data_IF_848481970346
#
_entry.id   IF_848481970346
#
_cell.length_a   1.000
_cell.length_b   1.000
_cell.length_c   1.000
_cell.angle_alpha   90.00
_cell.angle_beta   90.00
_cell.angle_gamma   90.00
#
_symmetry.space_group_name_H-M   'P 1'
#
loop_
_entity.id
_entity.type
_entity.pdbx_description
1 polymer ?
#
# COMPACT_ATOMS: atom_id res chain seq x y z
N UNK A 1 -6.56 -19.69 -12.20
CA UNK A 1 -7.27 -20.18 -10.88
C UNK A 1 -6.39 -18.80 -9.73
N UNK A 2 -6.74 -18.10 -9.45
CA UNK A 2 -5.88 -17.14 -8.46
C UNK A 2 -5.81 -17.22 -6.94
N UNK A 3 -4.83 -16.74 -6.16
CA UNK A 3 -4.52 -17.08 -4.61
C UNK A 3 -5.60 -16.51 -3.91
N UNK A 4 -7.01 -16.05 -4.35
CA UNK A 4 -8.47 -15.94 -3.62
C UNK A 4 -8.93 -17.33 -3.52
N UNK A 5 -9.35 -18.24 -5.27
CA UNK A 5 -9.64 -18.59 -5.34
C UNK A 5 -9.45 -20.35 -5.03
N UNK A 6 -7.97 -20.47 -4.53
CA UNK A 6 -7.34 -21.25 -4.13
C UNK A 6 -7.51 -21.39 -2.45
N UNK A 7 -7.25 -20.43 -1.84
CA UNK A 7 -7.61 -20.26 -0.66
C UNK A 7 -8.92 -21.16 -0.38
N UNK A 8 -10.53 -20.36 -1.22
CA UNK A 8 -11.72 -20.74 -1.30
C UNK A 8 -11.84 -22.11 -0.92
N UNK A 9 -11.20 -22.68 -2.27
CA UNK A 9 -11.32 -24.15 -2.71
C UNK A 9 -11.10 -24.75 -1.34
N UNK A 10 -10.07 -24.55 -0.88
CA UNK A 10 -9.54 -24.97 0.52
C UNK A 10 -10.18 -25.32 1.75
N UNK A 11 -11.40 -24.29 1.65
CA UNK A 11 -11.93 -23.67 2.54
C UNK A 11 -11.68 -22.82 3.80
N UNK A 12 -10.68 -21.93 3.48
CA UNK A 12 -9.96 -21.38 4.38
C UNK A 12 -10.65 -19.85 4.33
N UNK A 13 -10.25 -19.42 5.94
CA UNK A 13 -10.15 -17.90 5.80
C UNK A 13 -9.24 -17.26 5.79
N UNK A 14 -8.95 -15.76 5.50
CA UNK A 14 -7.44 -14.92 5.61
C UNK A 14 -6.92 -15.44 6.85
N UNK A 15 -7.99 -15.44 7.92
CA UNK A 15 -7.00 -15.77 9.50
C UNK A 15 -6.63 -16.98 9.78
N UNK A 16 -6.99 -18.06 9.10
CA UNK A 16 -6.96 -19.02 9.45
C UNK A 16 -5.58 -19.71 8.42
N UNK A 17 -4.98 -18.89 7.26
CA UNK A 17 -3.96 -19.28 6.43
C UNK A 17 -3.15 -18.09 7.18
N UNK A 18 -3.42 -17.15 8.18
CA UNK A 18 -2.06 -16.15 8.26
C UNK A 18 -1.99 -16.69 9.86
N UNK A 19 -2.38 -17.66 10.21
CA UNK A 19 -2.37 -18.62 11.65
C UNK A 19 -1.34 -19.08 11.38
N UNK A 20 -1.81 -20.27 10.45
CA UNK A 20 -1.26 -21.24 10.14
C UNK A 20 0.18 -21.35 9.19
N UNK A 21 0.29 -20.43 8.67
CA UNK A 21 1.34 -19.79 8.31
C UNK A 21 2.75 -18.61 8.68
N UNK A 22 1.73 -18.55 9.90
CA UNK A 22 2.36 -17.35 10.97
C UNK A 22 2.94 -16.26 10.42
N UNK A 23 1.58 -15.36 9.39
CA UNK A 23 2.20 -14.17 8.93
C UNK A 23 1.16 -13.50 9.53
N UNK A 24 0.86 -12.39 8.75
CA UNK A 24 0.03 -11.37 8.82
C UNK A 24 -0.77 -11.71 8.13
N UNK A 25 -2.33 -11.52 8.31
CA UNK A 25 -3.63 -11.41 7.28
C UNK A 25 -3.74 -10.22 6.36
N UNK A 26 -3.03 -9.44 6.74
CA UNK A 26 -2.72 -8.41 5.68
C UNK A 26 -1.74 -8.94 4.99
N UNK A 27 -0.86 -9.62 4.90
CA UNK A 27 0.20 -10.55 3.84
C UNK A 27 -0.56 -11.67 3.11
N UNK A 28 -1.29 -12.02 3.69
CA UNK A 28 -2.78 -12.80 2.80
C UNK A 28 -3.36 -11.96 1.87
N UNK A 29 -4.00 -10.70 2.29
CA UNK A 29 -4.67 -10.31 1.73
C UNK A 29 -3.70 -9.31 0.00
N UNK A 30 -2.59 -9.13 0.67
CA UNK A 30 -2.03 -8.94 0.09
C UNK A 30 -1.07 -9.46 -1.16
N UNK A 31 -1.30 -10.74 -1.22
CA UNK A 31 -1.51 -12.03 -1.80
C UNK A 31 -2.48 -12.32 -3.00
N UNK A 32 -3.63 -12.63 -2.26
CA UNK A 32 -4.79 -12.67 -2.96
C UNK A 32 -5.30 -11.26 -4.17
N UNK A 33 -4.66 -10.22 -3.62
CA UNK A 33 -4.89 -8.91 -4.39
C UNK A 33 -3.57 -8.08 -5.50
N UNK A 34 -2.75 -9.31 -5.42
CA UNK A 34 -1.56 -9.22 -6.32
C UNK A 34 -0.67 -8.11 -6.08
N UNK A 35 -0.48 -7.29 -4.84
CA UNK A 35 0.00 -6.76 -4.32
C UNK A 35 2.00 -6.84 -4.01
N UNK A 36 1.81 -8.49 -3.70
CA UNK A 36 3.01 -8.77 -3.52
C UNK A 36 3.22 -10.34 -3.76
N UNK A 37 4.06 -11.33 -4.00
CA UNK A 37 4.13 -12.27 -3.98
C UNK A 37 4.44 -13.02 -2.44
N UNK A 38 4.08 -14.22 -3.09
CA UNK A 38 4.96 -14.99 -1.39
C UNK A 38 6.04 -15.35 -1.13
N UNK A 39 6.57 -14.41 -0.12
CA UNK A 39 7.67 -14.85 0.35
C UNK A 39 8.01 -15.55 1.17
N UNK A 40 8.53 -16.74 1.21
CA UNK A 40 8.67 -17.52 2.38
C UNK A 40 9.71 -18.86 2.99
N UNK A 41 9.83 -18.85 3.93
CA UNK A 41 10.90 -19.91 3.66
C UNK A 41 10.91 -21.59 3.13
N UNK A 42 11.34 -22.07 2.95
CA UNK A 42 10.96 -23.71 2.12
C UNK A 42 10.14 -24.31 3.02
N UNK A 43 9.96 -24.69 4.53
CA UNK A 43 9.27 -24.98 5.68
C UNK A 43 7.79 -24.39 5.55
N UNK A 44 7.58 -22.94 5.18
CA UNK A 44 6.30 -22.19 5.40
C UNK A 44 6.19 -22.83 3.86
N UNK A 45 6.88 -22.30 2.70
CA UNK A 45 6.43 -23.31 1.82
C UNK A 45 5.59 -24.62 1.07
N UNK A 46 6.66 -25.75 2.21
CA UNK A 46 5.61 -27.26 2.37
C UNK A 46 4.07 -27.17 3.19
N UNK A 47 4.48 -26.12 4.13
CA UNK A 47 2.86 -25.62 4.95
C UNK A 47 1.88 -25.44 3.86
N UNK A 48 2.39 -24.38 3.14
CA UNK A 48 1.65 -23.72 2.18
C UNK A 48 0.81 -24.78 1.47
N UNK A 49 1.63 -25.36 0.60
CA UNK A 49 1.14 -26.32 0.15
C UNK A 49 0.11 -27.88 0.60
N UNK A 50 0.64 -28.17 1.85
CA UNK A 50 -0.18 -28.92 2.60
C UNK A 50 -1.74 -28.35 2.67
N UNK A 51 -1.61 -26.81 3.21
CA UNK A 51 -2.48 -26.00 3.69
C UNK A 51 -3.57 -26.07 2.85
N UNK A 52 -3.12 -25.50 1.53
CA UNK A 52 -3.56 -25.21 0.24
C UNK A 52 -4.59 -26.37 -0.55
N UNK A 53 -3.90 -27.53 -0.54
CA UNK A 53 -4.00 -28.78 -0.78
C UNK A 53 -4.04 -28.47 -2.37
N UNK A 54 -2.80 -28.59 -2.83
CA UNK A 54 -2.25 -27.58 -4.07
C UNK A 54 -0.98 -28.37 -4.41
N UNK A 55 -0.83 -28.62 -5.62
CA UNK A 55 0.53 -28.81 -6.25
C UNK A 55 1.42 -27.40 -6.05
N UNK A 56 3.08 -27.72 -6.38
CA UNK A 56 3.96 -26.53 -6.14
C UNK A 56 3.44 -25.15 -7.58
N UNK A 57 3.27 -26.34 -8.78
CA UNK A 57 2.42 -25.39 -10.12
C UNK A 57 1.67 -24.91 -9.94
N UNK A 58 0.89 -25.44 -9.04
CA UNK A 58 -0.84 -24.78 -9.05
C UNK A 58 -0.52 -23.33 -7.94
N UNK A 59 -0.17 -23.65 -7.10
CA UNK A 59 0.25 -22.60 -5.97
C UNK A 59 1.32 -21.21 -7.16
N UNK A 60 1.92 -21.54 -7.75
CA UNK A 60 2.99 -20.16 -8.76
C UNK A 60 2.16 -20.07 -10.10
N UNK A 61 1.13 -20.80 -10.56
CA UNK A 61 0.27 -20.49 -11.18
C UNK A 61 -0.79 -19.24 -10.76
N UNK A 62 -1.46 -19.70 -9.66
CA UNK A 62 -2.38 -18.81 -8.63
C UNK A 62 -1.47 -17.18 -8.18
N UNK A 63 -0.46 -17.34 -7.60
CA UNK A 63 0.34 -16.38 -7.42
C UNK A 63 0.78 -15.24 -8.90
N UNK A 64 0.92 -15.95 -9.60
CA UNK A 64 1.04 -15.39 -11.46
C UNK A 64 0.01 -14.86 -11.59
N UNK A 65 -1.05 -15.23 -11.65
CA UNK A 65 -2.65 -14.80 -12.26
C UNK A 65 -3.14 -13.74 -11.17
N UNK A 66 -2.90 -13.82 -9.84
CA UNK A 66 -3.01 -12.43 -9.30
C UNK A 66 -2.53 -11.56 -9.11
N UNK A 67 -1.04 -11.34 -9.39
CA UNK A 67 -0.23 -10.40 -9.71
C UNK A 67 -0.84 -9.74 -11.21
N UNK A 68 -0.53 -10.36 -12.27
CA UNK A 68 -1.20 -9.91 -13.57
C UNK A 68 -2.75 -8.98 -13.58
N UNK A 69 -3.43 -9.91 -12.33
CA UNK A 69 -4.98 -9.40 -12.41
C UNK A 69 -4.38 -7.71 -11.99
N UNK A 70 -3.71 -7.15 -11.14
CA UNK A 70 -3.51 -6.22 -10.30
C UNK A 70 -2.53 -5.26 -11.55
N UNK A 71 -1.69 -5.79 -12.69
CA UNK A 71 -1.43 -5.02 -13.61
C UNK A 71 -2.85 -4.14 -14.31
N UNK A 72 -3.72 -5.03 -14.64
CA UNK A 72 -4.62 -4.52 -15.22
C UNK A 72 -5.67 -3.95 -14.91
N UNK A 73 -5.75 -3.28 -13.97
CA UNK A 73 -6.47 -2.27 -13.38
C UNK A 73 -5.66 -0.73 -13.22
N UNK A 74 -6.65 0.05 -13.73
CA UNK A 74 -6.30 1.48 -13.85
C UNK A 74 -5.57 1.94 -12.54
N UNK A 75 -4.48 2.79 -12.64
CA UNK A 75 -3.79 3.51 -11.80
C UNK A 75 -4.90 3.94 -10.91
N UNK A 76 -4.78 4.06 -9.56
CA UNK A 76 -5.43 4.73 -8.60
C UNK A 76 -5.69 6.47 -8.87
N UNK A 77 -6.73 6.89 -8.23
CA UNK A 77 -7.05 8.54 -8.58
C UNK A 77 -5.51 8.93 -8.65
N UNK A 78 -5.55 9.99 -9.40
CA UNK A 78 -4.50 10.81 -9.63
C UNK A 78 -4.16 11.63 -8.18
N UNK A 79 -3.06 11.78 -7.23
CA UNK A 79 -3.49 12.71 -6.42
C UNK A 79 -3.03 13.85 -6.82
N UNK A 80 -4.26 14.48 -6.56
CA UNK A 80 -4.49 15.98 -6.89
C UNK A 80 -3.26 17.17 -5.69
N UNK A 81 -2.54 17.29 -5.90
CA UNK A 81 -2.17 18.14 -5.18
C UNK A 81 -2.62 19.73 -5.08
N UNK A 82 -3.01 19.99 -4.11
CA UNK A 82 -3.55 21.42 -3.52
C UNK A 82 -2.77 22.69 -4.48
N UNK A 83 -3.41 23.05 -5.32
CA UNK A 83 -2.97 24.57 -5.77
C UNK A 83 -2.56 25.49 -4.78
N UNK A 84 -2.04 25.54 -3.99
CA UNK A 84 -1.11 26.91 -3.19
C UNK A 84 -1.47 27.90 -4.18
N UNK A 85 -2.50 28.54 -3.93
CA UNK A 85 -2.93 30.31 -4.67
C UNK A 85 -1.55 30.59 -3.82
N UNK A 86 -0.86 31.71 -4.76
CA UNK A 86 0.12 32.44 -3.83
C UNK A 86 -0.50 33.73 -3.76
N UNK A 87 -0.65 34.03 -2.72
CA UNK A 87 -1.40 35.23 -1.81
C UNK A 87 -0.23 36.20 -1.85
N UNK A 88 -0.12 37.48 -2.85
CA UNK A 88 0.60 38.21 -2.39
C UNK A 88 0.94 38.81 -1.53
N UNK A 89 2.11 39.04 -1.04
CA UNK A 89 2.22 40.02 0.32
C UNK A 89 2.04 41.72 -0.29
N UNK A 90 1.03 42.27 0.82
CA UNK A 90 0.85 43.78 0.32
C UNK A 90 2.44 44.29 0.10
N UNK A 91 2.31 45.11 -0.48
CA UNK A 91 3.76 46.59 -0.46
C UNK A 91 3.36 47.03 0.84
N UNK A 92 4.87 47.37 1.93
CA UNK A 92 4.80 48.08 2.72
C UNK A 92 4.91 49.51 1.81
N UNK A 93 4.19 50.31 1.78
CA UNK A 93 4.32 51.89 0.97
C UNK A 93 5.48 52.84 2.00
N UNK A 94 6.36 53.53 2.15
CA UNK A 94 7.18 54.49 2.75
C UNK A 94 6.04 55.54 3.27
N UNK A 95 6.21 55.68 4.49
CA UNK A 95 5.97 56.82 5.02
C UNK A 95 7.04 57.57 5.90
N UNK A 96 8.46 58.59 5.56
CA UNK A 96 8.64 58.92 6.17
C UNK A 96 7.79 60.20 7.04
N UNK A 97 8.17 60.40 8.30
CA UNK A 97 8.57 61.67 8.34
C UNK A 97 8.82 61.52 10.36
N UNK A 98 10.25 62.29 10.30
CA UNK A 98 10.56 62.66 11.50
C UNK A 98 10.51 63.98 11.59
N UNK A 99 9.93 64.64 13.19
CA UNK A 99 10.55 65.54 13.69
C UNK A 99 11.13 65.92 15.10
N UNK A 100 12.42 65.92 15.55
CA UNK A 100 13.51 66.79 16.40
C UNK A 100 12.82 66.70 17.56
N UNK A 101 13.53 66.42 18.87
CA UNK A 101 13.80 67.24 19.97
C UNK A 101 14.61 67.40 21.53
N UNK A 102 15.48 67.22 21.76
CA UNK A 102 16.27 66.78 23.16
C UNK A 102 15.68 66.75 24.37
N UNK A 103 15.98 65.73 25.70
CA UNK A 103 15.82 66.36 26.48
C UNK A 103 17.38 67.09 26.89
N UNK A 104 17.18 68.40 27.85
CA UNK A 104 18.05 69.13 28.34
C UNK A 104 18.37 69.03 29.80
N UNK A 105 19.40 69.11 30.87
CA UNK A 105 19.31 69.19 31.83
C UNK A 105 20.46 68.04 32.69
#
# INVERSE_FOLDING_TARGET
MDMQVLRERAGLSRTEVAFRLAISETSVRNWEAGRTEPTMTPKKYLEAIRLFKCTPEELATASEKSINQRHKRKPGRPRRYPENGVSQSPAISQMSDSPIYTPNI
#
